data_IF_260127967037
#
_entry.id   IF_260127967037
#
_cell.length_a   1.000
_cell.length_b   1.000
_cell.length_c   1.000
_cell.angle_alpha   90.00
_cell.angle_beta   90.00
_cell.angle_gamma   90.00
#
_symmetry.space_group_name_H-M   'P 1'
#
loop_
_entity.id
_entity.type
_entity.pdbx_description
1 polymer ?
#
# COMPACT_ATOMS: atom_id res chain seq x y z
N UNK A 1 -5.72 -1.83 -1.70
CA UNK A 1 -5.52 -1.49 -0.02
C UNK A 1 -4.02 -1.16 0.51
N UNK A 2 -4.39 -1.04 1.89
CA UNK A 2 -2.79 -0.37 2.72
C UNK A 2 -2.48 -1.76 3.05
N UNK A 3 -2.66 -2.95 3.44
CA UNK A 3 -2.17 -4.11 3.69
C UNK A 3 -2.02 -4.46 4.92
N UNK A 4 -3.45 -3.48 5.70
CA UNK A 4 -3.77 -3.12 6.86
C UNK A 4 -5.32 -2.88 6.79
N UNK A 5 -6.14 -1.79 7.44
CA UNK A 5 -7.49 -1.60 7.52
C UNK A 5 -7.73 -0.95 6.77
N UNK A 6 -7.34 -0.80 5.36
CA UNK A 6 -7.74 0.16 4.46
C UNK A 6 -8.20 -0.32 3.26
N UNK A 7 -9.26 -0.47 2.21
CA UNK A 7 -9.42 -0.63 1.52
C UNK A 7 -10.15 0.36 0.69
N UNK A 8 -9.78 0.35 -0.89
CA UNK A 8 -10.21 1.48 -1.85
C UNK A 8 -10.96 1.01 -2.96
N UNK A 9 -11.82 1.23 -3.07
CA UNK A 9 -12.80 0.97 -3.96
C UNK A 9 -13.23 1.82 -5.25
N UNK A 10 -13.17 1.49 -6.67
CA UNK A 10 -13.55 3.16 -7.51
C UNK A 10 -15.40 2.64 -7.09
N UNK A 11 -16.08 1.74 -7.08
CA UNK A 11 -17.34 1.85 -6.73
C UNK A 11 -17.95 1.38 -5.34
N UNK A 12 -19.05 1.60 -4.49
CA UNK A 12 -19.36 1.33 -3.12
C UNK A 12 -19.41 -0.24 -3.93
N UNK A 13 -18.90 -1.64 -2.66
CA UNK A 13 -19.19 -2.84 -2.89
C UNK A 13 -20.28 -3.39 -2.27
N UNK A 14 -20.99 -4.53 -2.58
CA UNK A 14 -22.09 -4.95 -2.06
C UNK A 14 -21.63 -5.14 -0.10
N UNK A 15 -22.62 -5.05 0.11
CA UNK A 15 -22.86 -5.01 1.67
C UNK A 15 -23.86 -5.81 2.09
N UNK A 16 -23.72 -7.28 3.05
CA UNK A 16 -22.91 -7.51 3.72
C UNK A 16 -21.57 -8.08 3.18
N UNK A 17 -19.92 -7.49 2.76
CA UNK A 17 -19.14 -8.49 2.67
C UNK A 17 -18.13 -9.28 3.49
N UNK A 18 -18.32 -10.22 3.24
CA UNK A 18 -17.37 -11.01 4.13
C UNK A 18 -16.55 -12.24 3.64
N UNK A 19 -14.94 -12.61 2.89
CA UNK A 19 -14.38 -12.95 2.44
C UNK A 19 -13.67 -14.39 3.78
N UNK A 20 -13.47 -15.67 3.44
CA UNK A 20 -12.94 -16.87 3.99
C UNK A 20 -11.66 -17.04 3.79
N UNK A 21 -10.81 -16.53 4.29
CA UNK A 21 -9.26 -16.89 3.65
C UNK A 21 -8.44 -18.28 4.66
N UNK A 22 -8.56 -19.08 3.91
CA UNK A 22 -7.49 -20.46 4.45
C UNK A 22 -6.27 -19.90 4.63
N UNK A 23 -5.80 -20.11 6.28
CA UNK A 23 -4.74 -19.92 6.86
C UNK A 23 -3.89 -21.61 6.53
N UNK A 24 -3.11 -21.27 5.98
CA UNK A 24 -1.52 -21.92 6.38
C UNK A 24 -0.35 -21.56 6.46
N UNK A 25 0.78 -22.17 6.99
CA UNK A 25 1.94 -21.22 7.02
C UNK A 25 3.29 -21.80 5.85
N UNK A 26 4.28 -20.66 6.12
CA UNK A 26 4.50 -20.78 4.71
C UNK A 26 5.31 -22.15 3.65
N UNK A 27 5.67 -23.10 4.84
CA UNK A 27 6.24 -24.23 4.84
C UNK A 27 4.87 -25.10 4.26
N UNK A 28 3.85 -24.70 4.22
CA UNK A 28 2.68 -25.83 4.53
C UNK A 28 2.29 -25.23 2.80
N UNK A 29 1.55 -26.57 1.99
CA UNK A 29 1.17 -26.60 0.88
C UNK A 29 -0.73 -26.03 1.37
N UNK A 30 -1.10 -25.64 0.35
CA UNK A 30 -2.59 -24.84 0.32
C UNK A 30 -3.26 -26.08 0.87
N UNK A 31 -4.43 -25.48 1.40
CA UNK A 31 -5.61 -27.09 1.68
C UNK A 31 -6.57 -26.83 0.78
N UNK A 32 -6.85 -28.35 0.05
CA UNK A 32 -7.17 -29.17 -0.48
C UNK A 32 -8.53 -28.66 -0.58
N UNK A 33 -9.16 -28.23 -1.79
CA UNK A 33 -10.59 -27.22 -2.22
C UNK A 33 -11.37 -28.65 -1.06
N UNK A 34 -12.40 -27.99 -0.02
CA UNK A 34 -13.12 -28.84 0.57
C UNK A 34 -12.77 -29.91 1.61
N UNK A 35 -11.46 -29.76 1.92
CA UNK A 35 -10.77 -30.24 3.23
C UNK A 35 -11.68 -29.52 4.66
N UNK A 36 -10.89 -30.27 5.58
CA UNK A 36 -11.94 -29.91 6.90
C UNK A 36 -10.54 -29.91 8.15
N UNK A 37 -10.35 -29.08 8.83
CA UNK A 37 -9.36 -29.41 9.69
C UNK A 37 -8.86 -27.99 9.91
N UNK A 38 -8.68 -27.00 8.46
CA UNK A 38 -7.26 -26.28 8.09
C UNK A 38 -8.15 -24.65 9.23
N UNK A 39 -7.20 -23.93 9.49
CA UNK A 39 -7.75 -22.82 10.21
C UNK A 39 -7.73 -21.66 9.15
N UNK A 40 -9.46 -20.98 9.34
CA UNK A 40 -10.00 -20.27 8.29
C UNK A 40 -9.97 -18.33 9.33
N UNK A 41 -9.84 -17.26 8.86
CA UNK A 41 -9.94 -16.15 9.08
C UNK A 41 -11.68 -15.79 7.99
N UNK A 42 -12.24 -15.25 8.41
CA UNK A 42 -12.98 -14.06 8.07
C UNK A 42 -12.49 -13.20 7.89
N UNK A 43 -12.55 -12.57 6.90
CA UNK A 43 -12.09 -10.82 6.27
C UNK A 43 -13.65 -10.03 6.12
N UNK A 44 -14.12 -9.35 7.22
CA UNK A 44 -15.17 -8.53 7.10
C UNK A 44 -15.03 -7.20 6.22
N UNK A 45 -15.36 -6.64 5.63
CA UNK A 45 -15.12 -5.36 4.72
C UNK A 45 -16.38 -4.89 4.71
N UNK A 46 -16.32 -3.31 5.59
CA UNK A 46 -17.36 -2.91 6.06
C UNK A 46 -16.81 -1.61 5.26
N UNK A 47 -17.84 -0.63 4.58
CA UNK A 47 -18.65 0.41 4.08
C UNK A 47 -18.22 1.86 4.87
N UNK A 48 -17.34 2.32 4.83
CA UNK A 48 -17.37 3.43 6.01
C UNK A 48 -17.24 5.05 5.57
N UNK A 49 -17.02 5.16 4.35
CA UNK A 49 -17.19 6.62 3.99
C UNK A 49 -17.05 6.30 2.32
N UNK A 50 -17.38 7.39 1.68
CA UNK A 50 -17.50 7.99 -0.01
C UNK A 50 -15.97 9.42 0.17
N UNK A 51 -15.46 8.94 -0.58
CA UNK A 51 -14.43 10.35 -0.72
C UNK A 51 -14.94 11.65 -1.96
N UNK A 52 -15.61 12.48 -1.91
CA UNK A 52 -15.71 13.16 -2.70
C UNK A 52 -14.77 13.93 -3.73
N UNK A 53 -14.04 13.64 -4.72
CA UNK A 53 -13.26 14.05 -5.32
C UNK A 53 -13.39 15.62 -5.70
N UNK A 54 -14.87 16.31 -5.75
CA UNK A 54 -14.51 17.06 -6.22
C UNK A 54 -14.93 18.30 -4.90
N UNK A 55 -14.45 17.72 -3.74
CA UNK A 55 -14.39 18.62 -2.15
C UNK A 55 -13.14 19.08 -2.25
N UNK A 56 -12.43 17.72 -2.83
CA UNK A 56 -10.87 17.59 -2.92
C UNK A 56 -10.55 19.32 -3.83
N UNK A 57 -10.99 18.75 -5.07
CA UNK A 57 -10.83 20.03 -6.60
C UNK A 57 -10.87 21.43 -6.39
N UNK A 58 -12.33 21.68 -5.02
CA UNK A 58 -12.65 23.06 -4.51
C UNK A 58 -11.62 23.57 -3.55
N UNK A 59 -11.26 22.60 -2.91
CA UNK A 59 -10.20 22.50 -1.72
C UNK A 59 -8.83 23.18 -2.19
N UNK A 60 -8.05 22.40 -3.46
CA UNK A 60 -6.95 22.97 -4.43
C UNK A 60 -7.26 24.23 -5.16
N UNK A 61 -8.21 24.40 -5.92
CA UNK A 61 -8.64 25.89 -6.19
C UNK A 61 -8.56 26.69 -5.04
N UNK A 62 -8.46 26.81 -4.22
CA UNK A 62 -8.98 27.56 -3.10
C UNK A 62 -10.30 28.45 -2.54
N UNK A 63 -11.37 27.37 -2.82
CA UNK A 63 -12.28 28.01 -2.65
C UNK A 63 -13.07 28.43 -0.86
N UNK A 64 -13.39 29.11 -0.95
CA UNK A 64 -12.92 29.81 0.28
C UNK A 64 -14.10 28.71 1.68
N UNK A 65 -15.33 28.42 0.87
CA UNK A 65 -15.63 27.42 1.47
C UNK A 65 -15.29 26.08 2.15
N UNK A 66 -14.26 25.67 1.74
CA UNK A 66 -13.47 24.21 1.49
C UNK A 66 -12.16 25.14 2.15
N UNK A 67 -11.94 25.88 2.85
CA UNK A 67 -10.30 26.22 3.80
C UNK A 67 -10.51 25.24 4.68
N UNK A 68 -11.34 24.88 5.33
CA UNK A 68 -11.44 24.15 6.48
C UNK A 68 -11.78 22.42 6.17
N UNK A 69 -12.15 22.23 5.23
CA UNK A 69 -12.31 20.98 4.58
C UNK A 69 -10.93 20.08 4.96
N UNK A 70 -11.43 18.68 5.59
CA UNK A 70 -10.46 17.93 5.73
C UNK A 70 -9.95 17.08 4.32
N UNK A 71 -9.41 17.31 4.03
CA UNK A 71 -8.91 16.60 2.65
C UNK A 71 -7.77 15.55 3.32
N UNK A 72 -7.41 15.31 4.71
CA UNK A 72 -6.75 14.28 4.64
C UNK A 72 -7.16 12.31 4.41
N UNK A 73 -8.50 12.12 4.47
CA UNK A 73 -8.88 10.95 3.92
C UNK A 73 -8.47 11.02 2.55
N UNK A 74 -8.46 11.73 1.68
CA UNK A 74 -8.46 11.85 0.19
C UNK A 74 -7.25 11.92 0.20
N UNK A 75 -6.03 12.38 0.44
CA UNK A 75 -4.95 12.31 0.41
C UNK A 75 -4.27 10.98 0.92
N UNK A 76 -4.70 10.43 2.32
CA UNK A 76 -4.83 9.01 2.34
C UNK A 76 -4.82 7.77 1.46
N UNK A 77 -6.07 8.13 0.97
CA UNK A 77 -6.64 7.35 -0.11
C UNK A 77 -5.96 7.33 -1.79
N UNK A 78 -5.32 8.81 -2.28
CA UNK A 78 -4.57 8.97 -3.28
C UNK A 78 -3.00 7.91 -2.82
N UNK A 79 -2.42 8.28 -1.46
CA UNK A 79 -1.41 7.52 -1.18
C UNK A 79 -1.29 6.25 -1.61
N UNK A 80 -2.54 5.49 -1.16
CA UNK A 80 -2.73 4.20 -1.70
C UNK A 80 -2.89 3.73 -2.68
N UNK A 81 -3.53 4.39 -3.58
CA UNK A 81 -3.55 4.13 -5.06
C UNK A 81 -2.17 4.31 -5.65
N UNK A 82 -1.56 5.06 -5.50
CA UNK A 82 0.01 5.44 -6.14
C UNK A 82 0.65 4.10 -5.30
N UNK A 83 0.88 3.60 -4.21
CA UNK A 83 1.17 2.81 -3.71
C UNK A 83 0.80 1.50 -4.67
N UNK A 84 0.25 1.33 -4.93
CA UNK A 84 -0.65 -0.02 -5.66
C UNK A 84 0.26 -0.53 -6.81
N UNK A 85 1.02 0.25 -7.15
CA UNK A 85 1.46 -0.48 -8.22
C UNK A 85 3.19 -0.57 -7.78
N UNK A 86 3.46 -0.09 -7.36
CA UNK A 86 5.36 -0.72 -6.57
C UNK A 86 4.75 -1.78 -5.46
N UNK A 87 3.35 -1.98 -5.06
CA UNK A 87 3.31 -3.26 -3.93
C UNK A 87 2.40 -4.33 -4.86
N UNK A 88 2.28 -4.72 -6.01
CA UNK A 88 1.89 -5.81 -6.70
C UNK A 88 2.49 -6.93 -6.70
N UNK A 89 2.24 -8.07 -6.84
CA UNK A 89 3.33 -9.48 -6.66
C UNK A 89 4.07 -9.08 -7.23
N UNK A 90 5.55 -9.27 -6.97
CA UNK A 90 6.69 -8.76 -7.73
C UNK A 90 7.10 -8.20 -8.51
N UNK A 91 6.38 -6.71 -7.67
CA UNK A 91 6.90 -5.15 -7.32
C UNK A 91 8.18 -4.99 -6.27
N UNK A 92 8.04 -4.01 -5.69
CA UNK A 92 8.82 -3.63 -4.83
C UNK A 92 8.81 -3.66 -3.40
N UNK A 93 9.63 -4.18 -2.47
CA UNK A 93 9.73 -4.25 -0.83
C UNK A 93 9.20 -2.90 -0.66
N UNK A 94 8.03 -3.01 0.64
CA UNK A 94 7.67 -1.62 1.28
C UNK A 94 8.40 -1.50 2.53
N UNK A 95 9.30 -0.62 2.79
CA UNK A 95 9.73 -0.71 4.53
C UNK A 95 9.33 1.08 5.07
N UNK A 96 8.40 0.81 6.00
CA UNK A 96 7.77 1.52 6.38
C UNK A 96 6.51 2.26 6.24
N UNK A 97 6.16 3.68 5.26
CA UNK A 97 5.33 4.06 4.82
C UNK A 97 6.05 4.27 3.47
N UNK A 98 5.24 4.27 2.35
CA UNK A 98 5.78 5.35 1.26
C UNK A 98 7.37 4.67 0.52
N UNK A 99 7.94 3.83 1.30
CA UNK A 99 9.10 3.52 0.53
C UNK A 99 9.34 2.31 0.27
N UNK A 100 9.78 2.41 -1.27
CA UNK A 100 9.63 0.95 -1.96
C UNK A 100 11.40 0.57 -2.55
N UNK A 101 11.56 -0.78 -2.20
CA UNK A 101 13.21 -1.09 -2.61
C UNK A 101 12.80 -2.38 -3.40
N UNK A 102 13.69 -2.47 -4.34
CA UNK A 102 13.66 -3.36 -5.48
C UNK A 102 14.42 -4.35 -5.08
N UNK A 103 14.81 -5.38 -4.84
CA UNK A 103 16.19 -6.26 -4.98
C UNK A 103 16.40 -6.86 -6.03
N UNK A 104 15.00 -7.19 -6.86
CA UNK A 104 15.18 -7.98 -8.14
C UNK A 104 15.47 -7.71 -9.36
N UNK A 105 15.54 -5.79 -9.45
CA UNK A 105 15.75 -5.21 -10.26
C UNK A 105 16.98 -4.42 -10.60
N UNK A 106 18.03 -4.50 -9.25
CA UNK A 106 19.38 -4.59 -9.67
C UNK A 106 20.06 -4.86 -8.82
N UNK A 107 21.03 -5.23 -9.05
CA UNK A 107 21.92 -5.67 -7.82
C UNK A 107 22.35 -4.95 -6.74
N UNK A 108 22.21 -5.69 -5.65
CA UNK A 108 22.81 -4.81 -4.72
C UNK A 108 24.13 -4.61 -4.00
N UNK A 109 24.42 -3.77 -3.29
CA UNK A 109 25.32 -3.00 -3.27
C UNK A 109 25.96 -3.59 -2.27
N UNK A 110 26.74 -4.25 -1.83
CA UNK A 110 27.46 -5.22 -0.51
C UNK A 110 28.19 -3.90 0.00
N UNK A 111 27.69 -3.97 1.61
CA UNK A 111 28.37 -2.78 2.66
C UNK A 111 29.13 -3.42 3.55
N UNK A 112 29.41 -4.85 3.35
CA UNK A 112 29.99 -6.13 3.91
C UNK A 112 29.28 -6.22 5.83
N UNK A 113 30.05 -7.68 6.21
CA UNK A 113 29.08 -8.00 7.47
C UNK A 113 27.89 -8.46 6.60
N UNK A 114 27.67 -9.23 6.25
CA UNK A 114 26.36 -9.54 5.52
C UNK A 114 25.37 -8.59 5.09
N UNK A 115 25.42 -7.30 5.10
CA UNK A 115 24.64 -6.02 4.46
C UNK A 115 24.55 -5.93 3.04
N UNK A 116 23.60 -5.47 2.61
CA UNK A 116 23.37 -5.38 1.37
C UNK A 116 22.55 -4.38 0.73
N UNK A 117 22.85 -2.81 0.41
CA UNK A 117 22.33 -1.88 0.22
C UNK A 117 21.12 -2.27 -1.27
N UNK A 118 20.04 -2.15 -0.92
CA UNK A 118 18.69 -1.83 -1.63
C UNK A 118 18.84 -0.55 -2.14
N UNK A 119 18.51 0.00 -3.58
CA UNK A 119 17.70 1.01 -4.07
C UNK A 119 16.43 1.04 -3.98
N UNK A 120 15.85 2.37 -3.94
CA UNK A 120 14.68 2.70 -3.43
C UNK A 120 14.01 3.67 -3.95
N UNK A 121 12.73 3.97 -3.92
CA UNK A 121 12.20 5.69 -3.71
C UNK A 121 11.42 5.61 -3.05
N UNK A 122 11.47 6.85 -1.97
CA UNK A 122 9.79 7.32 -1.23
C UNK A 122 8.99 7.93 -2.55
N UNK A 123 7.58 7.63 -2.36
CA UNK A 123 6.99 8.64 -3.18
C UNK A 123 5.65 9.16 -1.90
N UNK A 124 4.85 10.17 -2.45
CA UNK A 124 3.96 11.03 -1.52
C UNK A 124 2.95 11.81 -2.74
N UNK A 125 1.80 11.20 -2.42
CA UNK A 125 1.07 12.47 -3.32
C UNK A 125 0.73 14.12 -2.27
N UNK A 126 1.32 15.03 -2.79
CA UNK A 126 1.02 16.39 -1.84
C UNK A 126 -0.09 17.30 -2.61
N UNK A 127 -0.56 18.08 -1.93
CA UNK A 127 -1.53 19.30 -2.60
C UNK A 127 -1.02 20.67 -2.93
N UNK A 128 -1.01 20.98 -4.01
CA UNK A 128 -0.54 22.27 -4.22
C UNK A 128 -1.90 22.72 -5.17
N UNK A 129 -1.30 23.94 -4.89
CA UNK A 129 -2.76 25.28 -6.18
C UNK A 129 -2.64 24.61 -6.86
N UNK A 130 -3.80 24.65 -7.48
CA UNK A 130 -4.78 24.12 -8.33
C UNK A 130 -4.50 22.80 -9.04
N UNK A 131 -3.75 22.05 -8.40
CA UNK A 131 -3.40 20.54 -8.60
C UNK A 131 -2.94 19.61 -7.41
N UNK A 132 -2.68 18.31 -8.27
CA UNK A 132 -1.91 17.20 -6.79
C UNK A 132 -0.57 17.23 -7.81
N UNK A 133 0.45 16.73 -6.86
CA UNK A 133 1.72 16.74 -7.37
C UNK A 133 2.26 15.23 -6.57
N UNK A 134 2.76 14.66 -7.53
CA UNK A 134 3.73 13.38 -6.94
C UNK A 134 4.87 13.55 -6.37
N UNK A 135 5.39 13.41 -5.17
CA UNK A 135 6.84 13.53 -4.52
C UNK A 135 7.42 12.88 -4.85
N UNK A 136 8.13 12.23 -5.48
CA UNK A 136 9.28 11.26 -5.45
C UNK A 136 10.58 12.06 -5.15
N UNK A 137 11.55 10.82 -4.28
CA UNK A 137 12.68 11.04 -3.92
C UNK A 137 13.57 9.63 -4.04
N UNK A 138 14.90 9.22 -4.28
CA UNK A 138 15.83 8.49 -4.66
C UNK A 138 15.77 8.34 -2.87
N UNK A 139 16.07 6.67 -2.66
CA UNK A 139 16.34 6.34 -1.76
C UNK A 139 16.90 4.88 -1.04
N UNK A 140 17.82 5.34 -0.29
CA UNK A 140 18.64 3.26 -0.10
C UNK A 140 18.13 3.15 1.21
N UNK A 141 18.25 1.76 1.37
CA UNK A 141 18.10 1.30 2.84
C UNK A 141 19.00 -0.36 2.79
N UNK A 142 19.56 -0.67 4.24
CA UNK A 142 20.28 -1.55 4.18
C UNK A 142 18.59 -2.70 4.63
N UNK A 143 19.42 -4.32 4.01
CA UNK A 143 18.75 -5.42 4.61
C UNK A 143 19.95 -6.73 4.80
N UNK A 144 19.71 -7.81 5.94
CA UNK A 144 20.19 -8.95 6.43
C UNK A 144 20.35 -9.76 5.08
N UNK A 145 21.61 -10.12 4.88
CA UNK A 145 21.29 -11.34 3.72
C UNK A 145 21.62 -12.43 4.87
N UNK A 146 20.54 -12.87 4.82
CA UNK A 146 20.55 -14.60 5.22
C UNK A 146 21.43 -15.51 4.62
N UNK A 147 22.69 -15.78 4.24
CA UNK A 147 23.07 -16.78 3.64
C UNK A 147 22.40 -18.61 4.24
N UNK A 148 21.06 -19.16 3.80
CA UNK A 148 21.18 -20.39 4.51
C UNK A 148 21.80 -21.44 3.40
N UNK A 149 22.73 -22.06 4.38
CA UNK A 149 23.79 -23.40 3.83
C UNK A 149 22.57 -24.55 3.61
#
# INVERSE_FOLDING_TARGET
HDHSAKLIAAKKLPQPLAIRVPFYDEDEDPPARGSKGYKEYTVTITYTLSLDMQALKNYLTGDIQYRTYDIMPLLSAMNIILAAHPNRPGGGIMVGRNRFFFPSSERPVSLGGALEAFRGFYSSVRPSHNQLMVNVNGTNTNFIIFISY
#
